data_IF_070842170770
#
_entry.id   IF_070842170770
#
_cell.length_a   1.000
_cell.length_b   1.000
_cell.length_c   1.000
_cell.angle_alpha   90.00
_cell.angle_beta   90.00
_cell.angle_gamma   90.00
#
_symmetry.space_group_name_H-M   'P 1'
#
loop_
_entity.id
_entity.type
_entity.pdbx_description
1 polymer ?
#
# COMPACT_ATOMS: atom_id res chain seq x y z
N UNK A 1 8.19 6.72 6.51
CA UNK A 1 7.66 7.77 5.89
C UNK A 1 8.54 8.97 6.74
N UNK A 2 9.36 9.62 5.88
CA UNK A 2 9.77 10.96 6.48
C UNK A 2 8.60 12.19 6.76
N UNK A 3 8.37 12.68 7.53
CA UNK A 3 7.61 13.43 8.15
C UNK A 3 8.19 14.53 8.46
N UNK A 4 9.72 15.15 8.43
CA UNK A 4 10.52 16.37 8.91
C UNK A 4 9.98 17.27 8.69
N UNK A 5 9.69 17.51 6.96
CA UNK A 5 8.80 19.07 6.66
C UNK A 5 7.84 19.12 7.33
N UNK A 6 7.22 18.49 8.49
CA UNK A 6 5.50 18.80 8.49
C UNK A 6 5.74 18.55 10.09
N UNK A 7 6.48 17.46 10.29
CA UNK A 7 7.07 17.97 11.57
C UNK A 7 8.43 18.63 12.04
N UNK A 8 8.64 19.87 12.35
CA UNK A 8 10.10 20.07 11.97
C UNK A 8 10.91 19.32 13.76
N UNK A 9 9.95 18.88 14.68
CA UNK A 9 10.70 18.58 16.39
C UNK A 9 10.45 17.16 16.72
N UNK A 10 9.85 16.77 15.54
CA UNK A 10 9.23 15.37 15.08
C UNK A 10 8.03 14.40 16.57
N UNK A 11 8.08 13.64 16.44
CA UNK A 11 6.64 13.38 17.41
C UNK A 11 7.14 11.87 18.32
N UNK A 12 6.41 11.63 19.03
CA UNK A 12 6.82 10.55 19.59
C UNK A 12 6.23 9.13 18.73
N UNK A 13 6.89 7.82 18.52
CA UNK A 13 6.83 6.89 17.84
C UNK A 13 5.76 6.10 17.72
N UNK A 14 5.26 5.95 19.04
CA UNK A 14 4.19 4.93 19.44
C UNK A 14 2.69 6.15 19.90
N UNK A 15 3.04 7.25 19.99
CA UNK A 15 1.97 8.09 20.66
C UNK A 15 2.17 9.26 19.50
N UNK A 16 0.89 8.79 18.40
CA UNK A 16 0.94 9.84 17.24
C UNK A 16 0.41 11.63 17.45
N UNK A 17 0.70 12.55 18.09
CA UNK A 17 0.35 13.94 18.45
C UNK A 17 1.49 14.50 20.09
N UNK A 18 2.05 13.68 20.24
CA UNK A 18 3.05 13.47 21.81
C UNK A 18 4.02 14.06 21.17
N UNK A 19 4.95 15.39 21.77
CA UNK A 19 6.25 15.33 21.44
C UNK A 19 7.08 13.83 21.65
N UNK A 20 8.05 14.13 21.36
CA UNK A 20 9.40 12.73 21.34
C UNK A 20 9.97 12.39 23.01
N UNK A 21 9.55 13.24 23.85
CA UNK A 21 9.70 13.18 25.25
C UNK A 21 8.43 13.28 26.13
N UNK A 22 7.36 13.19 25.20
CA UNK A 22 5.60 12.92 25.88
C UNK A 22 5.58 13.73 26.73
N UNK A 23 6.27 14.93 26.59
CA UNK A 23 5.88 16.60 27.50
C UNK A 23 4.75 17.34 27.00
N UNK A 24 3.80 17.15 26.18
CA UNK A 24 3.45 17.56 25.78
C UNK A 24 2.96 17.48 24.21
N UNK A 25 1.64 18.31 23.86
CA UNK A 25 1.28 18.11 21.94
C UNK A 25 2.31 18.55 20.53
N UNK A 26 2.46 17.59 20.39
CA UNK A 26 3.69 17.76 18.90
C UNK A 26 2.69 19.12 17.97
N UNK A 27 3.78 20.12 17.65
CA UNK A 27 3.43 21.24 16.59
C UNK A 27 3.70 20.50 15.17
N UNK A 28 2.55 20.29 14.52
CA UNK A 28 2.73 19.88 13.00
C UNK A 28 1.94 20.55 12.23
N UNK A 29 2.51 21.15 10.90
CA UNK A 29 2.07 21.43 9.78
C UNK A 29 1.20 20.84 8.97
N UNK A 30 0.28 21.10 7.98
CA UNK A 30 -0.85 19.74 7.52
C UNK A 30 0.16 19.64 6.21
N UNK A 31 -0.20 17.83 6.00
CA UNK A 31 0.58 17.39 4.87
C UNK A 31 0.70 17.87 3.64
N UNK A 32 -0.63 19.18 3.50
CA UNK A 32 -0.69 19.60 1.98
C UNK A 32 0.48 21.22 1.77
N UNK A 33 0.31 21.75 3.38
CA UNK A 33 1.62 22.53 3.05
C UNK A 33 2.53 22.12 3.11
N UNK A 34 3.26 21.29 4.07
CA UNK A 34 4.48 20.51 4.09
C UNK A 34 4.14 19.35 4.06
N UNK A 35 4.41 18.70 2.58
CA UNK A 35 4.43 16.84 2.33
C UNK A 35 5.49 16.46 2.71
N UNK A 36 5.10 15.36 3.13
CA UNK A 36 5.61 14.16 3.73
C UNK A 36 6.42 13.31 2.64
N UNK A 37 7.70 12.30 2.56
CA UNK A 37 8.04 11.43 2.05
C UNK A 37 7.39 10.12 2.32
N UNK A 38 7.42 9.30 1.30
CA UNK A 38 6.74 8.14 1.67
C UNK A 38 7.57 7.44 1.31
N UNK A 39 7.41 5.95 1.84
CA UNK A 39 9.09 5.06 1.06
C UNK A 39 7.94 3.40 1.49
N UNK A 40 7.89 2.51 0.42
CA UNK A 40 8.26 1.51 0.34
C UNK A 40 8.65 0.59 1.91
N UNK A 41 8.26 -0.19 2.49
CA UNK A 41 9.04 -0.87 3.80
C UNK A 41 8.52 -2.25 3.41
N UNK A 42 9.00 -3.30 4.48
CA UNK A 42 8.86 -4.33 4.49
C UNK A 42 8.97 -5.41 3.46
N UNK A 43 10.38 -5.41 2.86
CA UNK A 43 10.75 -6.06 1.63
C UNK A 43 10.70 -7.81 1.84
N UNK A 44 10.26 -8.72 3.02
CA UNK A 44 10.47 -9.78 3.63
C UNK A 44 9.95 -10.56 2.55
N UNK A 45 8.98 -10.18 1.39
CA UNK A 45 8.38 -11.04 0.48
C UNK A 45 8.46 -10.80 -0.62
N UNK A 46 9.01 -9.43 -0.91
CA UNK A 46 9.21 -8.83 -2.03
C UNK A 46 10.17 -9.81 -3.03
N UNK A 47 10.07 -9.95 -4.27
CA UNK A 47 10.83 -10.60 -4.97
C UNK A 47 11.67 -9.71 -6.38
N UNK A 48 12.61 -10.05 -6.84
CA UNK A 48 13.16 -8.93 -7.49
C UNK A 48 13.83 -10.47 -9.12
N UNK A 49 13.04 -9.84 -10.41
CA UNK A 49 13.06 -10.14 -11.63
C UNK A 49 14.02 -10.09 -12.50
N UNK A 50 14.74 -10.53 -13.27
CA UNK A 50 15.51 -10.15 -14.43
C UNK A 50 14.67 -10.31 -15.47
N UNK A 51 14.31 -9.30 -16.61
CA UNK A 51 13.84 -9.06 -17.57
C UNK A 51 13.95 -9.65 -19.01
N UNK A 52 15.02 -10.62 -19.04
CA UNK A 52 15.76 -11.14 -19.53
C UNK A 52 14.89 -12.93 -19.43
N UNK A 53 14.63 -12.95 -18.46
CA UNK A 53 14.60 -14.80 -18.32
C UNK A 53 12.41 -14.55 -18.45
N UNK A 54 11.82 -13.87 -19.00
CA UNK A 54 10.64 -13.70 -19.62
C UNK A 54 9.86 -12.89 -18.62
N UNK A 55 8.41 -13.25 -18.84
CA UNK A 55 7.18 -13.14 -17.86
C UNK A 55 7.41 -13.28 -17.04
N UNK A 56 6.93 -12.69 -15.45
CA UNK A 56 7.25 -13.05 -14.26
C UNK A 56 6.09 -14.08 -14.02
N UNK A 57 6.55 -15.54 -13.10
CA UNK A 57 5.47 -16.03 -12.66
C UNK A 57 5.72 -16.94 -11.62
N UNK A 58 4.74 -16.73 -10.85
CA UNK A 58 5.48 -17.32 -9.05
C UNK A 58 4.35 -18.07 -8.67
N UNK A 59 4.28 -18.63 -7.91
CA UNK A 59 2.99 -19.26 -6.60
C UNK A 59 2.79 -18.15 -5.67
N UNK A 60 1.97 -17.84 -5.01
CA UNK A 60 2.02 -16.99 -4.39
C UNK A 60 2.54 -17.27 -3.05
N UNK A 61 3.29 -16.05 -2.49
CA UNK A 61 3.93 -16.02 -0.96
C UNK A 61 2.48 -15.78 -0.61
N UNK A 62 2.48 -16.77 0.79
CA UNK A 62 0.85 -16.51 1.69
C UNK A 62 1.51 -15.35 2.49
N UNK A 63 0.85 -14.03 2.34
CA UNK A 63 1.20 -12.73 3.03
C UNK A 63 0.00 -12.87 3.90
N UNK A 64 -0.51 -11.58 4.66
CA UNK A 64 -1.28 -11.05 5.58
C UNK A 64 -2.49 -10.88 5.22
N UNK A 65 -2.64 -10.47 3.63
CA UNK A 65 -3.76 -10.17 2.77
C UNK A 65 -4.07 -10.85 2.26
N UNK A 66 -5.83 -12.01 2.35
CA UNK A 66 -5.91 -13.08 1.73
C UNK A 66 -6.86 -13.29 0.60
N UNK A 67 -7.47 -11.73 0.43
CA UNK A 67 -8.89 -11.71 0.06
C UNK A 67 -8.73 -11.70 -1.51
N UNK A 68 -7.68 -11.90 -2.40
CA UNK A 68 -7.54 -11.96 -3.87
C UNK A 68 -7.62 -13.40 -4.42
N UNK A 69 -8.39 -13.43 -5.41
CA UNK A 69 -8.77 -14.85 -6.09
C UNK A 69 -7.79 -15.88 -6.37
N UNK A 70 -6.56 -15.49 -6.44
CA UNK A 70 -5.20 -16.10 -6.62
C UNK A 70 -5.28 -17.12 -5.30
N UNK A 71 -5.32 -16.48 -3.91
CA UNK A 71 -5.22 -16.89 -3.11
C UNK A 71 -6.56 -18.43 -2.57
N UNK A 72 -8.01 -18.57 -3.53
CA UNK A 72 -8.79 -19.47 -3.58
C UNK A 72 -8.74 -20.41 -4.33
N UNK A 73 -9.17 -21.75 -3.22
CA UNK A 73 -9.15 -22.88 -4.62
C UNK A 73 -8.21 -23.22 -5.23
N UNK A 74 -8.37 -23.43 -6.43
CA UNK A 74 -7.62 -23.81 -7.20
C UNK A 74 -6.70 -23.29 -7.48
N UNK A 75 -6.59 -21.72 -7.61
CA UNK A 75 -5.61 -20.72 -7.94
C UNK A 75 -4.55 -20.63 -7.15
N UNK A 76 -4.60 -21.33 -5.96
CA UNK A 76 -3.35 -21.03 -5.13
C UNK A 76 -2.18 -22.41 -5.65
N UNK A 77 -2.46 -23.06 -6.30
CA UNK A 77 -1.34 -24.22 -6.99
C UNK A 77 -0.77 -23.46 -8.24
N UNK A 78 -1.65 -22.80 -9.01
CA UNK A 78 -1.30 -21.98 -9.91
C UNK A 78 -0.32 -20.68 -9.59
N UNK A 79 0.48 -20.89 -10.92
CA UNK A 79 1.81 -19.70 -10.89
C UNK A 79 0.97 -18.30 -11.87
N UNK A 80 1.30 -17.20 -10.99
CA UNK A 80 0.35 -15.98 -11.35
C UNK A 80 1.48 -15.33 -11.41
N UNK A 81 0.80 -13.91 -12.63
CA UNK A 81 2.06 -12.89 -12.64
C UNK A 81 2.29 -11.64 -11.17
N UNK A 82 3.08 -11.75 -10.67
CA UNK A 82 3.30 -11.20 -9.40
C UNK A 82 3.06 -9.47 -9.46
N UNK A 83 3.20 -9.09 -10.47
CA UNK A 83 3.16 -7.28 -10.81
C UNK A 83 1.66 -7.46 -10.63
N UNK A 84 0.38 -8.15 -11.11
CA UNK A 84 -0.61 -8.04 -11.10
C UNK A 84 -1.41 -7.99 -9.68
N UNK A 85 -0.99 -9.58 -9.34
CA UNK A 85 -1.45 -9.19 -8.27
C UNK A 85 -0.92 -7.87 -6.65
N UNK A 86 0.49 -7.72 -7.13
CA UNK A 86 0.41 -6.37 -6.36
C UNK A 86 -0.38 -4.93 -6.60
N UNK A 87 -0.96 -4.80 -8.08
CA UNK A 87 -1.86 -4.03 -8.64
C UNK A 87 -3.14 -4.46 -7.54
N UNK A 88 -3.72 -5.84 -7.26
CA UNK A 88 -5.12 -5.95 -6.67
C UNK A 88 -4.84 -5.86 -5.23
N UNK A 89 -3.48 -5.74 -4.67
CA UNK A 89 -3.33 -5.48 -3.34
C UNK A 89 -3.19 -4.09 -3.25
N UNK A 90 -2.90 -2.92 -3.93
CA UNK A 90 -2.98 -1.60 -3.88
C UNK A 90 -4.12 -1.08 -4.15
N UNK A 91 -5.18 -1.81 -5.10
CA UNK A 91 -6.31 -1.76 -5.24
C UNK A 91 -7.57 -1.63 -4.02
N UNK A 92 -7.28 -2.90 -3.21
CA UNK A 92 -7.88 -3.23 -2.10
C UNK A 92 -7.43 -2.11 -0.99
N UNK A 93 -6.28 -1.60 -0.97
CA UNK A 93 -5.96 -0.95 -0.41
C UNK A 93 -6.78 0.73 -0.21
N UNK A 94 -6.61 1.32 -1.56
CA UNK A 94 -7.19 2.53 -2.01
C UNK A 94 -8.70 2.41 -1.27
N UNK A 95 -9.28 0.99 -2.29
CA UNK A 95 -10.98 1.14 -1.45
C UNK A 95 -11.18 1.20 -0.27
N UNK A 96 -10.21 0.56 0.77
CA UNK A 96 -10.46 0.11 2.07
C UNK A 96 -10.41 2.05 2.73
N UNK A 97 -8.82 1.89 3.03
CA UNK A 97 -8.10 2.67 3.63
C UNK A 97 -8.93 4.11 2.99
N UNK A 98 -9.64 4.71 1.56
CA UNK A 98 -9.78 6.02 1.45
C UNK A 98 -11.19 5.81 0.91
N UNK A 99 -12.20 5.40 -0.05
CA UNK A 99 -13.05 5.38 -0.39
C UNK A 99 -14.47 4.97 0.72
N UNK A 100 -13.92 3.82 0.94
CA UNK A 100 -14.92 3.52 2.29
C UNK A 100 -14.73 4.05 3.19
N UNK A 101 -13.79 5.02 3.48
CA UNK A 101 -13.37 5.58 5.25
C UNK A 101 -14.20 6.90 4.76
N UNK A 102 -13.59 7.66 3.42
CA UNK A 102 -14.09 9.04 3.02
C UNK A 102 -14.99 9.38 1.99
N UNK A 103 -16.14 10.43 2.41
CA UNK A 103 -17.37 10.45 1.30
C UNK A 103 -16.64 11.34 0.15
N UNK A 104 -15.27 12.14 0.05
CA UNK A 104 -14.95 12.59 -0.95
C UNK A 104 -13.85 12.53 -1.67
N UNK A 105 -13.78 11.12 -1.47
CA UNK A 105 -12.72 10.66 -2.49
C UNK A 105 -13.45 10.00 -3.49
N UNK A 106 -14.92 9.74 -4.01
CA UNK A 106 -15.06 9.30 -4.93
C UNK A 106 -14.30 9.64 -6.49
N UNK A 107 -13.85 10.76 -6.80
CA UNK A 107 -12.95 10.61 -8.19
C UNK A 107 -12.23 9.39 -7.98
N UNK A 108 -11.20 8.74 -7.16
CA UNK A 108 -10.32 7.71 -7.68
C UNK A 108 -11.19 6.27 -7.66
N UNK A 109 -12.32 6.37 -7.93
CA UNK A 109 -13.65 5.03 -8.13
C UNK A 109 -12.79 4.72 -9.91
N UNK A 110 -12.67 5.50 -10.86
CA UNK A 110 -12.34 5.04 -11.80
C UNK A 110 -11.25 4.02 -11.58
N UNK A 111 -10.31 4.66 -11.06
CA UNK A 111 -9.05 4.03 -11.22
C UNK A 111 -8.87 2.89 -9.94
N UNK A 112 -9.58 2.79 -9.33
CA UNK A 112 -9.96 2.27 -8.41
C UNK A 112 -10.37 0.48 -9.10
N UNK A 113 -11.47 0.62 -9.95
CA UNK A 113 -11.68 -0.03 -11.55
C UNK A 113 -11.12 -0.53 -12.38
N UNK A 114 -10.15 0.17 -12.73
CA UNK A 114 -9.08 -0.38 -13.91
C UNK A 114 -8.50 -1.33 -13.12
N UNK A 115 -7.47 -0.92 -11.86
CA UNK A 115 -6.66 -1.95 -11.14
C UNK A 115 -6.94 -3.46 -11.20
N UNK A 116 -8.78 -3.15 -11.47
CA UNK A 116 -9.38 -5.08 -11.56
C UNK A 116 -10.07 -5.56 -12.70
N UNK A 117 -9.07 -6.06 -13.72
CA UNK A 117 -9.61 -6.35 -15.00
C UNK A 117 -9.65 -8.02 -14.95
N UNK A 118 -11.05 -8.68 -15.50
CA UNK A 118 -11.71 -10.07 -15.14
C UNK A 118 -10.46 -10.60 -16.56
N UNK A 119 -10.24 -9.78 -17.42
CA UNK A 119 -9.37 -10.08 -18.40
C UNK A 119 -8.02 -9.14 -18.27
N UNK A 120 -6.89 -10.05 -17.73
CA UNK A 120 -5.69 -9.20 -17.20
C UNK A 120 -5.16 -8.92 -19.14
N UNK A 121 -5.57 -9.03 -20.16
CA UNK A 121 -4.82 -9.05 -21.74
C UNK A 121 -6.08 -7.93 -22.79
#
# INVERSE_FOLDING_TARGET
MDASPAYPNLWHPQLPGSHRDCSGRAFQYSRTERPPRYYYIDFGLSRKYNPEDGPARELLIRGGHKSVLEFQGEGYNKPWNPFRTDIHYLRSFIREAFLEKYRNMGFTRPLVTDMVQDNPD
#
